data_IF_562302858259
#
_entry.id   IF_562302858259
#
_cell.length_a   1.000
_cell.length_b   1.000
_cell.length_c   1.000
_cell.angle_alpha   90.00
_cell.angle_beta   90.00
_cell.angle_gamma   90.00
#
_symmetry.space_group_name_H-M   'P 1'
#
loop_
_entity.id
_entity.type
_entity.pdbx_description
1 polymer ?
#
# COMPACT_ATOMS: atom_id res chain seq x y z
N UNK A 1 0.14 28.82 3.40
CA UNK A 1 1.06 27.63 3.81
C UNK A 1 -0.21 26.74 3.56
N UNK A 2 0.61 25.50 2.35
CA UNK A 2 0.09 24.30 3.03
C UNK A 2 0.23 23.10 4.15
N UNK A 3 -0.88 22.53 4.84
CA UNK A 3 0.06 21.01 5.67
C UNK A 3 -0.84 19.81 5.15
N UNK A 4 -0.53 18.61 5.78
CA UNK A 4 -1.07 17.64 5.82
C UNK A 4 -2.13 17.58 6.61
N UNK A 5 -3.41 17.66 6.13
CA UNK A 5 -4.69 17.63 7.29
C UNK A 5 -5.10 16.44 8.01
N UNK A 6 -4.38 15.29 6.94
CA UNK A 6 -4.81 13.60 7.09
C UNK A 6 -4.69 13.01 5.68
N UNK A 7 -5.41 11.83 6.23
CA UNK A 7 -5.01 10.89 7.01
C UNK A 7 -3.58 10.83 7.57
N UNK A 8 -2.83 9.97 8.95
CA UNK A 8 -2.03 10.12 9.04
C UNK A 8 -1.74 9.95 10.54
N UNK A 9 -0.86 9.66 11.26
CA UNK A 9 -0.41 9.36 12.60
C UNK A 9 -0.63 11.44 13.39
N UNK A 10 -1.67 10.85 14.67
CA UNK A 10 -1.72 12.33 14.94
C UNK A 10 -1.23 12.84 15.54
N UNK A 11 0.20 12.01 16.07
CA UNK A 11 1.06 13.39 16.69
C UNK A 11 1.95 14.25 15.69
N UNK A 12 2.36 13.71 14.17
CA UNK A 12 2.79 13.88 13.45
C UNK A 12 2.41 15.74 12.96
N UNK A 13 0.96 14.98 12.85
CA UNK A 13 -0.35 15.78 12.06
C UNK A 13 -0.19 17.36 12.89
N UNK A 14 -0.67 17.02 14.15
CA UNK A 14 -0.79 18.19 15.21
C UNK A 14 0.59 18.83 14.90
N UNK A 15 1.53 18.63 14.66
CA UNK A 15 2.87 19.30 14.83
C UNK A 15 2.85 20.34 13.31
N UNK A 16 2.89 19.26 12.47
CA UNK A 16 2.35 20.43 11.16
C UNK A 16 1.50 20.92 10.80
N UNK A 17 0.12 20.89 11.98
CA UNK A 17 -0.74 21.96 11.91
C UNK A 17 -0.19 22.99 12.43
N UNK A 18 0.06 22.67 13.62
CA UNK A 18 0.67 24.11 14.37
C UNK A 18 1.56 25.19 13.97
N UNK A 19 2.34 24.28 13.11
CA UNK A 19 3.30 24.89 12.45
C UNK A 19 2.66 25.66 11.48
N UNK A 20 2.23 25.08 10.41
CA UNK A 20 1.49 25.58 9.73
C UNK A 20 0.60 27.28 9.89
N UNK A 21 -0.12 27.13 10.93
CA UNK A 21 -1.07 27.43 11.55
C UNK A 21 -0.60 28.81 12.18
N UNK A 22 0.56 29.03 12.62
CA UNK A 22 1.75 29.89 13.72
C UNK A 22 1.68 30.85 12.69
N UNK A 23 2.43 30.01 11.49
CA UNK A 23 3.02 30.92 10.17
C UNK A 23 1.96 31.27 9.46
N UNK A 24 0.81 30.99 9.28
CA UNK A 24 -0.29 31.91 8.27
C UNK A 24 -0.75 33.06 9.30
N UNK A 25 -0.97 33.04 10.40
CA UNK A 25 -1.46 34.16 11.62
C UNK A 25 -0.32 35.03 11.70
N UNK A 26 0.78 34.51 11.44
CA UNK A 26 2.18 35.48 12.09
C UNK A 26 2.16 36.13 10.59
N UNK A 27 2.21 35.81 9.24
CA UNK A 27 2.59 36.38 8.39
C UNK A 27 1.01 37.04 7.11
N UNK A 28 -0.10 36.85 7.82
CA UNK A 28 -1.09 36.98 7.52
C UNK A 28 -1.41 35.85 6.13
N UNK A 29 -1.26 35.27 5.88
CA UNK A 29 -1.04 33.88 4.38
C UNK A 29 -1.90 32.76 4.55
N UNK A 30 -3.14 32.81 2.98
CA UNK A 30 -3.68 31.92 3.48
C UNK A 30 -3.10 30.42 4.22
N UNK A 31 -4.01 30.15 4.48
CA UNK A 31 -3.71 28.39 5.03
C UNK A 31 -4.65 27.21 4.10
N UNK A 32 -3.66 26.35 4.06
CA UNK A 32 -4.27 25.03 3.05
C UNK A 32 -4.23 24.28 3.32
N UNK A 33 -5.67 23.35 3.85
CA UNK A 33 -5.16 21.88 4.36
C UNK A 33 -5.30 21.29 3.21
N UNK A 34 -3.77 19.73 2.91
CA UNK A 34 -4.17 18.95 2.05
C UNK A 34 -4.20 17.82 1.92
N UNK A 35 -5.47 16.97 1.64
CA UNK A 35 -5.50 15.62 2.18
C UNK A 35 -3.78 14.82 1.74
N UNK A 36 -3.54 13.95 2.31
CA UNK A 36 -2.37 12.85 2.07
C UNK A 36 -2.54 11.78 0.86
N UNK A 37 -3.83 11.29 0.88
CA UNK A 37 -4.12 10.20 0.29
C UNK A 37 -4.12 11.01 -1.62
N UNK A 38 -4.69 12.02 -1.59
CA UNK A 38 -4.86 12.99 -2.92
C UNK A 38 -3.31 13.26 -3.11
N UNK A 39 -2.73 13.67 -1.78
CA UNK A 39 -1.21 13.96 -2.75
C UNK A 39 -0.46 12.72 -3.53
N UNK A 40 -0.43 11.46 -2.70
CA UNK A 40 -0.76 10.16 -3.68
C UNK A 40 -1.23 10.12 -4.93
N UNK A 41 -2.71 10.33 -5.08
CA UNK A 41 -3.28 10.25 -6.12
C UNK A 41 -2.77 11.44 -7.36
N UNK A 42 -2.04 12.34 -7.31
CA UNK A 42 -1.95 13.51 -7.92
C UNK A 42 -0.08 13.38 -8.45
N UNK A 43 0.67 12.84 -7.39
CA UNK A 43 1.75 12.60 -7.54
C UNK A 43 2.80 12.08 -9.01
N UNK A 44 1.90 11.11 -9.55
CA UNK A 44 2.18 10.62 -11.13
C UNK A 44 1.95 11.83 -12.28
N UNK A 45 1.65 12.86 -11.59
CA UNK A 45 1.54 13.85 -12.62
C UNK A 45 2.52 14.61 -12.30
N UNK A 46 2.78 14.63 -11.35
CA UNK A 46 4.75 15.63 -11.51
C UNK A 46 5.81 14.97 -12.60
N UNK A 47 5.25 13.36 -12.93
CA UNK A 47 6.53 12.89 -13.46
C UNK A 47 5.78 13.00 -15.23
N UNK A 48 4.70 12.69 -15.39
CA UNK A 48 3.71 12.65 -16.46
C UNK A 48 3.25 14.23 -16.73
N UNK A 49 3.30 14.97 -16.93
CA UNK A 49 2.13 16.23 -17.24
C UNK A 49 1.39 15.94 -18.01
N UNK A 50 1.48 14.83 -19.23
CA UNK A 50 0.22 14.65 -19.93
C UNK A 50 -0.95 13.63 -19.19
N UNK A 51 -0.56 13.19 -18.06
CA UNK A 51 -1.42 12.44 -17.25
C UNK A 51 -2.89 12.94 -17.26
N UNK A 52 -3.48 12.91 -17.89
CA UNK A 52 -5.25 13.53 -18.05
C UNK A 52 -6.48 12.46 -17.35
N UNK A 53 -7.54 13.17 -16.98
CA UNK A 53 -8.46 12.67 -16.32
C UNK A 53 -9.44 11.75 -17.32
N UNK A 54 -10.01 10.76 -17.33
CA UNK A 54 -10.38 10.41 -16.30
C UNK A 54 -8.72 8.93 -15.70
N UNK A 55 -8.55 8.35 -14.97
CA UNK A 55 -7.81 7.84 -14.57
C UNK A 55 -7.86 7.11 -13.52
N UNK A 56 -7.86 5.64 -13.63
CA UNK A 56 -7.34 5.02 -12.22
C UNK A 56 -6.08 5.15 -11.76
N UNK A 57 -6.23 4.78 -10.33
CA UNK A 57 -5.19 4.91 -9.12
C UNK A 57 -4.97 3.63 -8.81
N UNK A 58 -4.09 2.95 -8.87
CA UNK A 58 -3.79 1.84 -7.64
C UNK A 58 -2.97 2.27 -6.42
N UNK A 59 -3.52 2.69 -5.42
CA UNK A 59 -2.61 3.25 -3.99
C UNK A 59 -2.13 1.93 -3.15
N UNK A 60 -1.10 1.97 -2.96
CA UNK A 60 -0.15 0.86 -2.22
C UNK A 60 0.66 1.18 -1.47
N UNK A 61 0.28 1.17 -0.20
CA UNK A 61 1.09 2.24 1.19
C UNK A 61 1.21 1.00 2.50
N UNK A 62 1.54 1.43 3.34
CA UNK A 62 1.73 0.81 4.85
C UNK A 62 0.56 0.36 5.45
N UNK A 63 -0.56 1.74 5.07
CA UNK A 63 -1.75 1.91 5.60
C UNK A 63 -3.19 2.03 5.22
N UNK A 64 -3.08 1.64 3.54
CA UNK A 64 -3.90 1.62 2.59
C UNK A 64 -3.36 1.15 1.41
N UNK A 65 -4.21 0.46 0.58
CA UNK A 65 -4.21 -0.51 -0.15
C UNK A 65 -5.78 -0.29 -1.09
N UNK A 66 -6.16 0.66 -2.30
CA UNK A 66 -6.79 1.13 -2.91
C UNK A 66 -7.06 0.83 -4.22
N UNK A 67 -8.06 1.15 -4.93
CA UNK A 67 -7.98 1.32 -6.41
C UNK A 67 -9.38 2.41 -6.24
N UNK A 68 -9.12 3.89 -6.80
CA UNK A 68 -9.23 5.08 -6.95
C UNK A 68 -9.36 5.17 -8.03
N UNK A 69 -10.83 5.77 -8.55
CA UNK A 69 -11.28 6.01 -10.15
C UNK A 69 -10.93 7.89 -9.54
N UNK A 70 -9.67 8.36 -10.41
CA UNK A 70 -10.03 9.98 -10.42
C UNK A 70 -10.79 10.29 -12.09
N UNK A 71 -12.10 10.97 -11.85
CA UNK A 71 -12.79 10.97 -12.85
C UNK A 71 -12.57 12.83 -13.34
N UNK A 72 -12.04 13.33 -12.45
CA UNK A 72 -11.49 14.92 -12.81
C UNK A 72 -11.03 15.29 -11.76
N UNK A 73 -9.81 15.79 -11.67
CA UNK A 73 -8.98 16.10 -10.56
C UNK A 73 -9.95 17.07 -9.12
N UNK A 74 -9.75 16.43 -8.35
CA UNK A 74 -11.08 17.00 -7.13
C UNK A 74 -11.96 15.67 -6.72
N UNK A 75 -12.19 15.12 -7.92
CA UNK A 75 -13.43 14.14 -7.65
C UNK A 75 -12.91 12.96 -8.01
N UNK A 76 -12.99 11.35 -6.89
CA UNK A 76 -12.41 10.61 -6.40
C UNK A 76 -13.46 9.64 -5.57
N UNK A 77 -13.53 8.46 -6.21
CA UNK A 77 -14.10 7.05 -6.05
C UNK A 77 -13.24 6.21 -5.97
N UNK A 78 -13.44 5.55 -4.48
CA UNK A 78 -13.04 3.97 -4.32
C UNK A 78 -13.43 3.17 -5.20
N UNK A 79 -13.33 2.57 -5.64
CA UNK A 79 -13.77 1.10 -6.21
C UNK A 79 -13.41 0.07 -5.85
N UNK A 80 -12.76 -0.29 -4.73
CA UNK A 80 -12.55 -1.27 -4.23
C UNK A 80 -11.35 -1.16 -3.18
N UNK A 81 -10.81 -1.57 -1.53
CA UNK A 81 -9.99 -1.21 -1.27
C UNK A 81 -9.64 -2.58 -0.52
N UNK A 82 -8.64 -2.84 0.57
CA UNK A 82 -8.66 -3.87 1.71
C UNK A 82 -9.17 -3.78 2.39
N UNK A 83 -10.11 -4.66 2.62
CA UNK A 83 -11.01 -5.37 3.52
C UNK A 83 -10.38 -5.72 5.43
N UNK A 84 -8.67 -6.03 5.62
CA UNK A 84 -8.30 -6.39 6.64
C UNK A 84 -6.88 -5.50 6.67
N UNK A 85 -5.38 -6.51 6.65
CA UNK A 85 -4.65 -6.00 6.24
C UNK A 85 -4.60 -4.67 4.72
N UNK A 86 -3.56 -3.65 4.83
CA UNK A 86 -2.51 -3.21 3.36
C UNK A 86 -1.95 -3.99 3.31
N UNK A 87 -1.54 -4.01 1.79
CA UNK A 87 -0.61 -4.61 1.52
C UNK A 87 1.09 -4.43 2.31
N UNK A 88 1.30 -3.01 1.86
CA UNK A 88 2.58 -2.94 2.95
C UNK A 88 2.66 -3.24 4.43
N UNK A 89 1.78 -3.82 5.14
CA UNK A 89 1.50 -4.20 6.52
C UNK A 89 1.29 -5.47 6.53
N UNK A 90 0.94 -6.04 5.12
CA UNK A 90 1.77 -7.50 4.90
C UNK A 90 3.02 -8.08 4.93
N UNK A 91 3.56 -7.15 4.21
CA UNK A 91 4.75 -6.96 4.00
C UNK A 91 5.89 -6.77 4.83
N UNK A 92 5.83 -5.87 6.30
CA UNK A 92 5.82 -5.15 7.17
C UNK A 92 6.11 -7.21 8.36
N UNK A 93 4.15 -7.72 8.52
CA UNK A 93 3.64 -8.96 9.05
C UNK A 93 5.07 -9.66 8.72
N UNK A 94 5.16 -9.96 7.68
CA UNK A 94 6.23 -11.11 6.90
C UNK A 94 7.40 -11.18 7.32
N UNK A 95 8.09 -9.81 6.94
CA UNK A 95 8.93 -9.14 7.43
C UNK A 95 9.69 -10.09 8.56
N UNK A 96 8.90 -9.71 9.82
CA UNK A 96 9.05 -9.61 10.85
C UNK A 96 8.97 -10.77 11.02
N UNK A 97 8.18 -12.17 10.27
CA UNK A 97 8.62 -13.56 10.76
C UNK A 97 9.53 -14.30 10.08
N UNK A 98 10.25 -13.32 8.87
CA UNK A 98 11.31 -13.82 8.26
C UNK A 98 12.60 -13.62 9.14
N UNK A 99 12.64 -12.57 10.21
CA UNK A 99 13.29 -12.12 11.60
C UNK A 99 14.14 -10.94 10.24
N UNK A 100 13.60 -10.17 9.64
CA UNK A 100 13.88 -9.20 8.78
C UNK A 100 13.60 -7.93 9.77
N UNK A 101 14.70 -6.53 10.06
CA UNK A 101 14.05 -5.92 10.14
C UNK A 101 12.84 -4.81 9.65
N UNK A 102 12.32 -3.76 10.28
CA UNK A 102 11.81 -2.98 9.85
C UNK A 102 12.38 -1.78 9.03
N UNK A 103 11.75 -1.31 7.88
CA UNK A 103 10.63 -1.65 7.03
C UNK A 103 10.80 -2.90 6.75
N UNK A 104 9.49 -3.57 6.34
CA UNK A 104 9.59 -5.17 5.89
C UNK A 104 9.57 -5.32 4.16
N UNK A 105 8.83 -4.36 3.64
CA UNK A 105 8.50 -3.94 2.37
C UNK A 105 10.10 -4.43 1.74
N UNK A 106 10.59 -3.42 1.49
CA UNK A 106 11.98 -3.68 0.88
C UNK A 106 12.95 -4.61 0.85
N UNK A 107 12.70 -5.23 2.26
CA UNK A 107 13.61 -6.60 2.58
C UNK A 107 13.63 -7.51 2.10
N UNK A 108 12.15 -7.96 2.27
CA UNK A 108 11.14 -9.20 2.47
C UNK A 108 11.51 -9.25 0.37
N UNK A 109 11.42 -8.06 -0.48
CA UNK A 109 11.61 -7.87 -1.75
C UNK A 109 12.60 -8.19 -2.32
N UNK A 110 13.97 -7.70 -1.38
CA UNK A 110 15.57 -7.84 -2.18
C UNK A 110 15.88 -9.60 -1.27
N UNK A 111 14.60 -10.18 -0.43
CA UNK A 111 15.03 -12.03 -0.43
C UNK A 111 14.77 -12.28 -1.00
N UNK A 112 13.90 -11.97 -2.16
CA UNK A 112 12.43 -12.61 -3.19
C UNK A 112 13.61 -12.61 -4.32
N UNK A 113 14.40 -11.98 -4.32
CA UNK A 113 15.07 -11.90 -5.56
C UNK A 113 16.17 -13.39 -6.32
N UNK A 114 16.17 -13.94 -4.84
CA UNK A 114 17.23 -15.08 -4.98
C UNK A 114 16.19 -16.39 -4.40
N UNK A 115 14.59 -16.33 -4.60
CA UNK A 115 14.13 -17.61 -4.36
C UNK A 115 13.25 -18.12 -5.51
N UNK A 116 12.52 -18.71 -5.53
CA UNK A 116 11.67 -19.29 -6.23
C UNK A 116 10.25 -19.15 -5.92
N UNK A 117 9.48 -18.41 -6.54
CA UNK A 117 7.85 -17.64 -6.39
C UNK A 117 6.68 -19.27 -6.53
N UNK A 118 7.16 -19.98 -7.23
CA UNK A 118 6.24 -20.83 -7.00
C UNK A 118 6.54 -22.44 -6.27
N UNK A 119 7.57 -22.07 -5.50
CA UNK A 119 7.26 -22.98 -4.20
C UNK A 119 6.62 -23.19 -3.70
N UNK A 120 6.14 -22.11 -2.99
CA UNK A 120 4.54 -22.40 -1.91
C UNK A 120 3.34 -21.91 -2.97
N UNK A 121 2.49 -22.15 -2.20
CA UNK A 121 1.50 -21.23 -2.95
C UNK A 121 -0.04 -21.11 -2.10
N UNK A 122 0.71 -20.06 -1.48
CA UNK A 122 0.33 -19.25 -0.66
C UNK A 122 -1.48 -18.40 -1.30
N UNK A 123 -2.01 -18.40 0.25
CA UNK A 123 -3.66 -18.41 -0.51
C UNK A 123 -3.62 -16.80 -1.40
N UNK A 124 -4.32 -16.39 -2.60
CA UNK A 124 -5.49 -15.57 -2.82
C UNK A 124 -6.56 -14.97 -2.69
N UNK A 125 -6.98 -14.31 -1.57
CA UNK A 125 -7.91 -14.10 -1.30
C UNK A 125 -9.15 -12.85 -1.91
N UNK A 126 -9.87 -13.61 -2.32
CA UNK A 126 -11.16 -12.85 -2.80
C UNK A 126 -10.78 -12.68 -4.88
N UNK A 127 -10.50 -13.41 -4.96
CA UNK A 127 -10.10 -13.73 -6.40
C UNK A 127 -11.41 -13.74 -7.09
N UNK A 128 -12.41 -14.71 -6.75
CA UNK A 128 -13.42 -15.44 -7.22
C UNK A 128 -14.59 -14.36 -7.06
N UNK A 129 -14.32 -13.67 -6.15
CA UNK A 129 -15.64 -12.34 -6.15
C UNK A 129 -15.66 -11.42 -6.90
N UNK A 130 -16.68 -10.69 -7.07
CA UNK A 130 -16.94 -9.85 -8.21
C UNK A 130 -16.69 -8.34 -7.69
N UNK A 131 -15.78 -8.27 -6.66
CA UNK A 131 -16.30 -7.27 -6.20
C UNK A 131 -14.34 -6.58 -6.51
N UNK A 132 -13.84 -5.47 -6.39
CA UNK A 132 -12.53 -4.99 -6.35
C UNK A 132 -11.62 -5.07 -5.57
N UNK A 133 -12.04 -5.87 -4.05
CA UNK A 133 -12.03 -5.75 -2.90
C UNK A 133 -10.54 -6.27 -2.98
N UNK A 134 -9.85 -6.33 -1.95
CA UNK A 134 -8.19 -6.66 -1.41
C UNK A 134 -8.62 -7.83 -0.25
N UNK A 135 -7.59 -8.90 0.02
CA UNK A 135 -7.50 -9.06 1.72
C UNK A 135 -6.02 -10.05 1.37
N UNK A 136 -5.04 -9.09 2.69
CA UNK A 136 -3.85 -10.02 2.69
C UNK A 136 -4.00 -10.58 4.32
N UNK A 137 -4.62 -10.29 5.23
CA UNK A 137 -4.86 -11.01 6.45
C UNK A 137 -4.36 -12.36 6.74
N UNK A 138 -4.68 -13.32 5.40
CA UNK A 138 -4.43 -14.53 5.28
C UNK A 138 -3.23 -15.08 4.99
N UNK A 139 -2.25 -14.93 4.02
CA UNK A 139 -1.63 -14.68 3.85
C UNK A 139 -0.34 -14.80 4.85
N UNK A 140 -0.39 -13.62 5.90
CA UNK A 140 0.75 -13.96 7.29
C UNK A 140 0.50 -15.18 8.10
N UNK A 141 -0.68 -15.73 7.78
CA UNK A 141 -0.78 -17.05 8.68
C UNK A 141 -0.18 -18.17 8.13
N UNK A 142 -0.59 -18.05 6.61
CA UNK A 142 -0.21 -19.07 5.72
C UNK A 142 1.26 -19.06 5.58
N UNK A 143 2.13 -17.83 5.69
CA UNK A 143 3.70 -18.28 5.97
C UNK A 143 3.84 -18.53 7.52
N UNK A 144 3.15 -18.36 8.41
CA UNK A 144 3.52 -18.35 9.57
C UNK A 144 3.83 -20.14 9.91
N UNK A 145 2.90 -20.45 9.17
CA UNK A 145 2.37 -22.63 9.19
C UNK A 145 3.31 -22.69 8.34
N UNK A 146 3.62 -22.13 6.93
CA UNK A 146 5.04 -22.83 6.37
C UNK A 146 6.43 -22.77 6.71
N UNK A 147 6.49 -21.68 7.76
CA UNK A 147 7.66 -21.69 8.56
C UNK A 147 7.94 -22.86 9.64
N UNK A 148 7.04 -23.51 10.03
CA UNK A 148 7.35 -24.63 10.91
C UNK A 148 8.17 -25.52 10.83
N UNK A 149 8.42 -25.97 9.47
CA UNK A 149 8.76 -26.95 8.89
C UNK A 149 10.31 -26.93 8.21
N UNK A 150 10.48 -25.19 7.94
CA UNK A 150 11.19 -24.65 7.01
C UNK A 150 12.49 -24.21 8.13
N UNK A 151 14.07 -24.07 6.90
CA UNK A 151 14.73 -23.84 7.77
C UNK A 151 15.70 -21.78 7.12
N UNK A 152 16.15 -21.33 7.75
CA UNK A 152 16.57 -20.09 6.84
C UNK A 152 17.58 -19.87 5.25
N UNK A 153 18.06 -21.12 4.88
CA UNK A 153 17.71 -21.60 3.48
C UNK A 153 16.73 -21.11 2.62
N UNK A 154 15.49 -21.11 3.10
CA UNK A 154 14.06 -21.80 2.19
C UNK A 154 13.56 -20.35 2.66
N UNK A 155 13.82 -19.20 3.32
CA UNK A 155 13.54 -17.90 3.34
C UNK A 155 13.19 -17.02 2.37
N UNK A 156 14.22 -17.32 1.46
CA UNK A 156 14.27 -16.45 -0.33
C UNK A 156 13.01 -17.39 -0.92
N UNK A 157 12.84 -18.60 -1.03
CA UNK A 157 11.80 -18.98 -1.45
C UNK A 157 10.09 -18.62 -0.68
N UNK A 158 10.17 -18.77 0.42
CA UNK A 158 9.00 -18.35 0.97
C UNK A 158 8.34 -16.99 0.42
N UNK A 159 9.52 -15.57 0.44
CA UNK A 159 9.85 -14.43 0.33
C UNK A 159 9.63 -14.28 -1.29
N UNK A 160 9.86 -14.85 -2.00
CA UNK A 160 9.29 -15.03 -3.55
C UNK A 160 7.53 -15.61 -3.67
N UNK A 161 7.72 -16.48 -3.14
CA UNK A 161 6.03 -17.11 -2.99
C UNK A 161 4.97 -15.78 -2.40
N UNK A 162 5.50 -15.29 -1.29
CA UNK A 162 4.59 -14.67 -0.96
C UNK A 162 4.62 -13.34 -1.58
N UNK A 163 5.60 -12.38 -2.03
CA UNK A 163 5.23 -11.30 -3.02
C UNK A 163 4.45 -11.58 -4.25
N UNK A 164 4.64 -12.82 -5.43
CA UNK A 164 4.43 -13.22 -6.25
C UNK A 164 2.56 -13.05 -5.85
N UNK A 165 2.65 -13.86 -4.49
CA UNK A 165 0.74 -14.04 -4.36
C UNK A 165 0.40 -12.70 -4.03
N UNK A 166 0.86 -12.03 -3.56
CA UNK A 166 0.64 -10.13 -3.15
C UNK A 166 0.33 -9.84 -4.63
N UNK A 167 1.27 -9.78 -5.56
CA UNK A 167 1.19 -9.02 -6.65
C UNK A 167 0.13 -9.96 -7.99
N UNK A 168 -0.65 -10.98 -7.32
CA UNK A 168 -1.55 -11.82 -7.74
C UNK A 168 -2.53 -11.12 -8.02
N UNK A 169 -2.78 -10.95 -6.18
CA UNK A 169 -3.85 -10.58 -5.86
C UNK A 169 -4.20 -8.89 -6.40
N UNK A 170 -3.37 -8.31 -6.11
CA UNK A 170 -3.17 -6.76 -6.93
C UNK A 170 -3.39 -6.34 -8.86
N UNK A 171 -2.72 -7.26 -9.16
CA UNK A 171 -2.64 -7.34 -10.85
C UNK A 171 -4.40 -7.90 -10.74
N UNK A 172 -4.76 -8.83 -10.80
CA UNK A 172 -6.11 -9.56 -10.86
C UNK A 172 -7.47 -8.02 -10.73
N UNK A 173 -7.19 -7.39 -9.50
CA UNK A 173 -8.03 -6.52 -9.14
C UNK A 173 -8.30 -5.36 -10.57
N UNK A 174 -7.01 -5.05 -11.08
CA UNK A 174 -7.21 -4.24 -12.19
C UNK A 174 -7.48 -4.47 -13.28
N UNK A 175 -7.70 -6.03 -13.88
CA UNK A 175 -8.18 -6.89 -14.98
C UNK A 175 -9.51 -6.52 -14.68
N UNK A 176 -10.70 -6.70 -13.73
CA UNK A 176 -11.93 -6.26 -13.54
C UNK A 176 -12.30 -5.10 -13.79
N UNK A 177 -11.53 -3.81 -14.07
CA UNK A 177 -11.91 -2.58 -14.23
C UNK A 177 -11.85 -2.13 -15.56
N UNK A 178 -11.15 -2.82 -16.62
CA UNK A 178 -11.08 -2.58 -17.68
C UNK A 178 -12.28 -3.38 -18.98
#
# INVERSE_FOLDING_TARGET
VAYTAGPGLIGSLMVGETVAKTISNVLDIELLPINHLEGHILAPGLEDENLETPYLCLLVSGGHTQIIECSEYGSYQILGETVDDACGEAFDKVGKLLNLDYPGGPKVSKLAEGGNPARFNFPRALMKDKNLNFSFSGLKTAVLYALEDLEEKDYPDVAASFQEAVVDVLIRSEEHTS
#
